data_IF_642470232669
#
_entry.id   IF_642470232669
#
_cell.length_a   1.000
_cell.length_b   1.000
_cell.length_c   1.000
_cell.angle_alpha   90.00
_cell.angle_beta   90.00
_cell.angle_gamma   90.00
#
_symmetry.space_group_name_H-M   'P 1'
#
loop_
_entity.id
_entity.type
_entity.pdbx_description
1 polymer ?
#
# COMPACT_ATOMS: atom_id res chain seq x y z
N UNK A 1 7.35 -3.10 -7.91
CA UNK A 1 5.77 -3.23 -8.83
C UNK A 1 5.61 -2.44 -9.60
N UNK A 2 5.64 -2.19 -10.64
CA UNK A 2 5.58 -1.45 -11.88
C UNK A 2 3.73 -1.46 -12.20
N UNK A 3 3.25 -0.46 -11.70
CA UNK A 3 1.67 -0.75 -12.37
C UNK A 3 0.93 -0.57 -10.85
N UNK A 4 -0.47 -0.42 -11.31
CA UNK A 4 -1.40 -0.78 -10.27
C UNK A 4 -1.64 -2.59 -9.13
N UNK A 5 -1.59 -2.37 -8.33
CA UNK A 5 -2.08 -3.78 -7.41
C UNK A 5 -3.64 -3.74 -6.90
N UNK A 6 -3.56 -4.82 -7.12
CA UNK A 6 -5.26 -5.05 -7.12
C UNK A 6 -5.71 -6.42 -5.95
N UNK A 7 -6.08 -6.61 -4.91
CA UNK A 7 -6.36 -7.67 -4.06
C UNK A 7 -7.62 -7.42 -3.45
N UNK A 8 -7.76 -8.95 -2.77
CA UNK A 8 -8.94 -9.15 -1.98
C UNK A 8 -8.51 -8.96 -0.51
N UNK A 9 -7.14 -9.52 -0.71
CA UNK A 9 -6.97 -9.59 1.18
C UNK A 9 -5.64 -8.84 1.49
N UNK A 10 -4.61 -9.46 1.79
CA UNK A 10 -3.07 -8.28 1.90
C UNK A 10 -2.02 -8.45 0.65
N UNK A 11 -1.48 -7.47 0.75
CA UNK A 11 -0.58 -7.66 -0.22
C UNK A 11 0.81 -6.81 0.38
N UNK A 12 2.09 -8.61 0.04
CA UNK A 12 3.18 -8.06 0.46
C UNK A 12 3.95 -7.62 -0.84
N UNK A 13 5.10 -6.66 -0.28
CA UNK A 13 6.17 -6.21 -1.41
C UNK A 13 6.90 -5.82 -0.94
N UNK A 14 8.25 -6.51 -1.47
CA UNK A 14 9.58 -6.22 -0.69
C UNK A 14 9.80 -4.77 -1.39
N UNK A 15 9.89 -4.50 -2.29
CA UNK A 15 10.46 -3.66 -3.51
C UNK A 15 9.01 -2.24 -3.19
N UNK A 16 9.44 -1.58 -4.50
CA UNK A 16 8.36 0.15 -4.54
C UNK A 16 7.29 -0.20 -5.15
N UNK A 17 6.03 0.14 -5.19
CA UNK A 17 4.89 -0.01 -5.84
C UNK A 17 5.40 1.53 -6.49
N UNK A 18 4.95 1.60 -8.35
CA UNK A 18 4.94 2.12 -8.47
C UNK A 18 3.46 3.10 -8.88
N UNK A 19 2.64 2.26 -9.06
CA UNK A 19 0.85 2.45 -9.28
C UNK A 19 0.35 2.53 -7.56
N UNK A 20 -0.91 2.52 -8.02
CA UNK A 20 -2.10 2.67 -7.01
C UNK A 20 -1.99 1.72 -6.61
N UNK A 21 -2.37 0.91 -4.97
CA UNK A 21 -2.61 -0.40 -4.16
C UNK A 21 -3.97 -0.21 -4.00
N UNK A 22 -4.71 -0.83 -4.11
CA UNK A 22 -6.10 -1.27 -3.63
C UNK A 22 -6.68 -2.77 -3.15
N UNK A 23 -6.34 -2.69 -1.77
CA UNK A 23 -6.89 -4.11 -1.08
C UNK A 23 -7.62 -3.66 -0.36
N UNK A 24 -8.08 -5.31 0.05
CA UNK A 24 -9.22 -5.30 1.00
C UNK A 24 -8.77 -5.67 2.49
N UNK A 25 -7.38 -5.37 2.62
CA UNK A 25 -6.70 -5.63 3.95
C UNK A 25 -5.58 -5.07 4.30
N UNK A 26 -4.49 -5.85 4.86
CA UNK A 26 -3.43 -5.04 5.01
C UNK A 26 -2.29 -4.87 3.29
N UNK A 27 -1.43 -3.93 3.93
CA UNK A 27 -0.64 -3.60 2.83
C UNK A 27 0.58 -3.74 3.27
N UNK A 28 1.75 -4.28 3.06
CA UNK A 28 2.88 -4.42 3.78
C UNK A 28 4.14 -4.56 2.65
N UNK A 29 4.89 -3.06 2.23
CA UNK A 29 5.70 -2.70 1.69
C UNK A 29 6.93 -2.35 2.20
N UNK A 30 7.66 -3.12 1.60
CA UNK A 30 9.17 -2.58 1.97
C UNK A 30 9.70 -1.18 1.39
N UNK A 31 9.39 -0.44 0.69
CA UNK A 31 9.97 0.42 0.12
C UNK A 31 8.70 1.63 -0.07
N UNK A 32 8.45 2.63 -0.92
CA UNK A 32 7.90 3.46 -1.11
C UNK A 32 6.53 3.40 -1.82
N UNK A 33 5.76 3.78 -1.25
CA UNK A 33 4.24 3.78 -2.30
C UNK A 33 4.24 4.88 -3.33
N UNK A 34 4.34 4.94 -4.93
CA UNK A 34 4.10 6.22 -5.27
C UNK A 34 2.83 6.66 -6.03
N UNK A 35 2.35 5.59 -5.51
CA UNK A 35 0.29 5.98 -6.15
C UNK A 35 -0.28 6.04 -5.17
N UNK A 36 -1.97 6.29 -5.05
CA UNK A 36 -2.82 6.01 -4.01
C UNK A 36 -3.21 4.28 -3.25
N UNK A 37 -3.10 4.63 -2.47
CA UNK A 37 -3.30 3.42 -1.52
C UNK A 37 -4.48 3.67 -0.71
N UNK A 38 -5.35 2.63 -1.19
CA UNK A 38 -6.55 2.10 -1.31
C UNK A 38 -7.06 0.90 0.00
N UNK A 39 -7.29 0.86 1.56
CA UNK A 39 -7.13 -0.99 1.89
C UNK A 39 -8.20 -0.58 3.38
N UNK A 40 -8.62 -1.72 3.23
CA UNK A 40 -9.74 -2.00 4.04
C UNK A 40 -8.75 -2.34 6.23
N UNK A 41 -7.46 -1.96 5.55
CA UNK A 41 -6.72 -2.55 6.99
C UNK A 41 -5.67 -1.72 7.23
N UNK A 42 -4.58 -2.32 7.75
CA UNK A 42 -3.53 -1.44 8.01
C UNK A 42 -2.21 -1.34 6.79
N UNK A 43 -1.56 -0.11 6.55
CA UNK A 43 -0.37 -0.07 5.59
C UNK A 43 0.82 0.38 6.52
N UNK A 44 1.69 -0.81 5.72
CA UNK A 44 2.91 -0.64 6.33
C UNK A 44 3.88 -0.12 5.00
N UNK A 45 4.97 0.70 4.94
CA UNK A 45 5.64 1.29 4.07
C UNK A 45 6.71 2.40 4.75
N UNK A 46 7.62 2.43 3.59
CA UNK A 46 8.57 3.78 4.16
C UNK A 46 7.99 5.16 3.68
N UNK A 47 7.33 5.19 2.93
CA UNK A 47 6.96 6.48 2.42
C UNK A 47 5.40 6.00 1.55
N UNK A 48 4.51 7.02 1.39
CA UNK A 48 3.68 7.34 0.14
C UNK A 48 3.86 8.35 -0.06
N UNK A 49 3.79 8.82 -1.82
CA UNK A 49 3.82 10.05 -2.04
C UNK A 49 2.52 10.18 -2.94
N UNK A 50 1.32 9.29 -2.53
CA UNK A 50 -0.07 9.86 -3.32
C UNK A 50 -0.94 9.94 -1.89
N UNK A 51 -1.81 9.78 -1.71
CA UNK A 51 -2.84 10.08 -1.29
C UNK A 51 -3.04 8.41 -0.83
N UNK A 52 -3.50 8.59 1.00
CA UNK A 52 -4.44 7.22 1.15
C UNK A 52 -5.38 7.18 2.14
N UNK A 53 -6.01 6.07 1.54
CA UNK A 53 -7.21 5.99 2.41
C UNK A 53 -7.24 4.64 3.09
N UNK A 54 -7.32 4.28 4.22
CA UNK A 54 -7.45 2.84 4.90
C UNK A 54 -8.64 2.96 5.90
N UNK A 55 -8.90 2.00 6.34
CA UNK A 55 -9.87 2.06 7.57
C UNK A 55 -8.95 1.80 9.15
N UNK A 56 -7.43 0.78 8.99
CA UNK A 56 -6.98 0.95 9.88
C UNK A 56 -5.63 2.07 9.97
N UNK A 57 -4.69 1.58 10.55
CA UNK A 57 -3.14 2.61 10.79
C UNK A 57 -2.65 2.40 9.91
N UNK A 58 -1.32 3.34 9.45
CA UNK A 58 -0.86 3.53 8.57
C UNK A 58 0.64 3.52 9.35
N UNK A 59 1.53 3.19 8.94
CA UNK A 59 2.74 3.07 9.59
C UNK A 59 3.88 3.04 8.80
N UNK A 60 4.82 4.11 8.90
CA UNK A 60 6.19 4.95 8.05
C UNK A 60 6.85 4.16 9.43
N UNK A 61 7.68 3.11 7.96
CA UNK A 61 8.99 2.99 8.38
C UNK A 61 10.03 3.29 8.38
#
# INVERSE_FOLDING_TARGET
ISGNVSCGESVGCAGEINGAVNCGDNVACGDNIKGDVSCGGSVECKTIEGNVECQGNIIYK
#
